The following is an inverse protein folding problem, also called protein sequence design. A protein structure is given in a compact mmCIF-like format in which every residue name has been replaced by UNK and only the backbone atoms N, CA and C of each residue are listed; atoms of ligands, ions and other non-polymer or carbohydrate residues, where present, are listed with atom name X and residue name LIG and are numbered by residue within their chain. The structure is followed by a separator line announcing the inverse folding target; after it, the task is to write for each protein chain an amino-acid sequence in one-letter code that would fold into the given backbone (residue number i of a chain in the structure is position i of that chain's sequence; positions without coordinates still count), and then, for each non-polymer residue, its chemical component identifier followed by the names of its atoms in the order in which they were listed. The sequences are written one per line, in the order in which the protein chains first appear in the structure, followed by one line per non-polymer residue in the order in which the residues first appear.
data_IF_435434839719
#
_entry.id   IF_435434839719
#
_cell.length_a   1.000
_cell.length_b   1.000
_cell.length_c   1.000
_cell.angle_alpha   90.00
_cell.angle_beta   90.00
_cell.angle_gamma   90.00
#
_symmetry.space_group_name_H-M   'P 1'
#
loop_
_entity.id
_entity.type
_entity.pdbx_description
1 polymer ?
#
# COMPACT_ATOMS: atom_id res chain seq x y z
N UNK A 1 30.31 -24.42 -8.33
CA UNK A 1 29.38 -23.48 -8.93
C UNK A 1 27.89 -23.15 -8.22
N UNK A 2 27.42 -23.60 -6.90
CA UNK A 2 26.62 -23.69 -6.03
C UNK A 2 26.99 -22.03 -5.13
N UNK A 3 28.31 -21.97 -4.60
CA UNK A 3 28.87 -21.47 -3.70
C UNK A 3 29.69 -19.99 -4.33
N UNK A 4 29.76 -19.98 -5.74
CA UNK A 4 29.62 -18.96 -6.53
C UNK A 4 28.83 -17.64 -6.30
N UNK A 5 27.32 -18.27 -6.62
CA UNK A 5 26.31 -17.74 -6.76
C UNK A 5 25.61 -17.54 -5.58
N UNK A 6 26.26 -17.90 -4.38
CA UNK A 6 25.61 -17.30 -3.16
C UNK A 6 26.41 -16.41 -2.31
N UNK A 7 27.15 -16.08 -2.77
CA UNK A 7 28.48 -14.78 -3.18
C UNK A 7 27.90 -14.02 -3.57
N UNK A 8 28.02 -14.07 -4.73
CA UNK A 8 27.41 -12.97 -5.68
C UNK A 8 25.47 -12.22 -4.78
N UNK A 9 24.89 -13.39 -4.63
CA UNK A 9 23.50 -13.26 -4.10
C UNK A 9 23.36 -12.36 -2.67
N UNK A 10 24.62 -12.66 -2.07
CA UNK A 10 25.27 -11.70 -0.48
C UNK A 10 25.49 -10.42 -0.91
N UNK A 11 26.37 -10.34 -2.32
CA UNK A 11 27.18 -8.74 -2.93
C UNK A 11 26.07 -8.35 -3.18
N UNK A 12 24.78 -8.49 -4.03
CA UNK A 12 23.80 -7.81 -4.48
C UNK A 12 22.70 -7.31 -3.41
N UNK A 13 22.34 -8.45 -2.27
CA UNK A 13 21.62 -7.83 -1.08
C UNK A 13 22.65 -7.00 -0.35
N UNK A 14 23.65 -6.71 0.02
CA UNK A 14 24.82 -5.88 0.47
C UNK A 14 24.30 -4.59 0.00
N UNK A 15 24.74 -4.36 -1.54
CA UNK A 15 24.54 -3.38 -2.24
C UNK A 15 22.92 -2.75 -2.03
N UNK A 16 21.74 -3.60 -2.63
CA UNK A 16 20.46 -3.07 -2.37
C UNK A 16 19.91 -2.18 -0.68
N UNK A 17 20.77 -3.27 0.20
CA UNK A 17 20.68 -2.66 1.25
C UNK A 17 21.06 -1.07 1.47
N UNK A 18 22.79 -1.30 0.93
CA UNK A 18 22.73 0.06 0.80
C UNK A 18 22.24 1.06 0.19
N UNK A 19 21.98 0.79 -0.66
CA UNK A 19 20.74 1.94 -1.58
C UNK A 19 19.71 2.06 -1.08
N UNK A 20 19.40 1.55 -0.41
CA UNK A 20 18.01 1.70 0.41
C UNK A 20 18.13 2.78 1.68
N UNK A 21 19.27 2.05 2.34
CA UNK A 21 19.75 3.47 3.70
C UNK A 21 20.43 5.15 3.20
N UNK A 22 20.31 4.79 1.65
CA UNK A 22 20.91 6.01 1.58
C UNK A 22 19.75 6.62 1.27
N UNK A 23 19.02 5.89 0.39
CA UNK A 23 17.61 6.85 -0.29
C UNK A 23 16.91 7.29 0.92
N UNK A 24 16.55 6.55 2.01
CA UNK A 24 16.13 6.60 3.80
C UNK A 24 16.96 8.14 3.97
N UNK A 25 18.14 8.29 3.88
CA UNK A 25 18.91 9.34 4.19
C UNK A 25 18.00 10.71 3.14
N UNK A 26 18.21 10.30 2.09
CA UNK A 26 17.64 11.35 1.37
C UNK A 26 16.58 11.83 1.22
N UNK A 27 15.44 10.85 1.55
CA UNK A 27 14.23 11.50 1.98
C UNK A 27 14.34 12.28 3.59
N UNK A 28 14.95 11.95 4.45
CA UNK A 28 15.28 12.81 5.79
C UNK A 28 15.68 13.73 5.72
N UNK A 29 16.39 14.06 4.59
CA UNK A 29 17.18 15.35 4.23
C UNK A 29 16.13 16.32 3.56
N UNK A 30 15.43 15.63 2.51
CA UNK A 30 14.11 16.22 2.00
C UNK A 30 13.09 16.71 2.69
N UNK A 31 12.48 15.09 4.04
CA UNK A 31 11.70 16.35 5.01
C UNK A 31 11.98 17.47 5.45
N UNK A 32 13.55 17.17 6.48
CA UNK A 32 13.99 17.96 6.69
C UNK A 32 13.93 19.66 6.49
N UNK A 33 14.47 19.67 4.85
CA UNK A 33 14.34 20.70 4.45
C UNK A 33 12.73 21.65 4.22
N UNK A 34 12.01 20.92 3.83
CA UNK A 34 10.45 20.52 3.08
C UNK A 34 10.17 21.80 4.67
N UNK A 35 10.44 21.27 5.43
CA UNK A 35 9.23 21.45 6.80
C UNK A 35 10.44 22.71 7.35
N UNK A 36 11.44 23.07 7.12
CA UNK A 36 12.15 24.14 7.25
C UNK A 36 12.11 25.43 6.21
N UNK A 37 11.57 25.54 5.33
CA UNK A 37 11.22 26.50 4.36
C UNK A 37 10.45 27.15 4.60
N UNK A 38 9.08 26.45 5.71
CA UNK A 38 8.25 27.35 5.75
C UNK A 38 8.28 28.22 7.13
N UNK A 39 8.21 29.69 6.71
CA UNK A 39 8.80 30.45 8.05
C UNK A 39 8.05 30.55 9.14
N UNK A 40 7.11 29.65 9.84
CA UNK A 40 6.54 29.89 10.69
C UNK A 40 6.11 28.26 10.82
N UNK A 41 6.42 27.51 12.07
CA UNK A 41 6.63 26.39 12.41
C UNK A 41 5.08 26.10 13.22
N UNK A 42 4.18 25.48 12.53
CA UNK A 42 2.55 25.53 12.41
C UNK A 42 2.23 24.52 13.76
N UNK A 43 2.85 23.75 14.19
CA UNK A 43 2.89 22.68 15.20
C UNK A 43 3.07 23.91 16.82
N UNK A 44 4.21 24.67 16.43
CA UNK A 44 4.61 25.43 17.58
C UNK A 44 3.56 27.01 17.87
N UNK A 45 3.01 26.95 16.71
CA UNK A 45 2.26 28.29 16.04
C UNK A 45 0.91 28.06 17.00
N UNK A 46 0.73 26.49 16.49
CA UNK A 46 -1.00 26.05 17.82
C UNK A 46 -0.80 25.74 18.66
N UNK A 47 0.02 25.39 19.14
CA UNK A 47 1.01 25.38 21.09
C UNK A 47 0.88 26.61 21.38
N UNK A 48 1.55 27.74 20.71
CA UNK A 48 1.32 28.79 21.30
C UNK A 48 0.27 29.74 21.76
N UNK A 49 -0.95 29.48 20.61
CA UNK A 49 -2.12 29.90 20.61
C UNK A 49 -3.52 29.02 21.26
N UNK A 50 -2.71 27.66 21.71
CA UNK A 50 -3.78 26.62 22.78
C UNK A 50 -3.74 26.91 23.83
N UNK A 51 -4.62 27.03 24.69
CA UNK A 51 -4.60 27.14 26.12
C UNK A 51 -4.37 26.14 27.37
N UNK A 52 -4.65 25.45 26.32
CA UNK A 52 -5.09 23.82 26.98
C UNK A 52 -3.66 23.32 26.98
N UNK A 53 -2.14 23.83 26.16
CA UNK A 53 -1.23 23.41 26.11
C UNK A 53 -0.07 24.07 27.45
N UNK A 54 0.35 23.52 28.17
CA UNK A 54 1.03 23.68 28.92
C UNK A 54 2.37 24.77 28.25
N UNK A 55 2.64 25.86 28.79
CA UNK A 55 3.73 26.79 28.31
C UNK A 55 5.61 26.17 28.73
N UNK A 56 5.32 25.25 29.43
CA UNK A 56 6.61 23.94 29.86
C UNK A 56 6.74 22.92 28.38
N UNK A 57 5.89 22.48 28.37
CA UNK A 57 5.61 21.68 26.91
C UNK A 57 5.93 22.25 25.49
N UNK A 58 5.61 23.31 25.49
CA UNK A 58 5.75 24.45 24.16
C UNK A 58 7.16 24.76 23.95
N UNK A 59 8.41 25.36 25.87
CA UNK A 59 8.83 25.57 25.72
C UNK A 59 9.76 23.93 25.53
N UNK A 60 9.61 23.08 25.64
CA UNK A 60 10.21 21.67 25.47
C UNK A 60 10.52 21.24 24.25
N UNK A 61 9.08 21.42 23.16
CA UNK A 61 8.98 20.99 21.56
C UNK A 61 10.04 22.14 21.09
N UNK A 62 10.04 23.59 21.32
CA UNK A 62 10.89 24.05 21.02
C UNK A 62 12.38 24.14 20.92
N UNK A 63 12.95 23.53 22.05
CA UNK A 63 14.22 22.94 22.49
C UNK A 63 14.77 21.63 21.43
N UNK A 64 13.40 20.98 21.87
CA UNK A 64 13.77 19.74 20.72
C UNK A 64 13.82 19.56 19.15
N UNK A 65 13.37 21.03 18.67
CA UNK A 65 13.15 21.40 17.08
C UNK A 65 14.34 21.89 17.14
N UNK A 66 15.17 22.68 17.94
CA UNK A 66 16.07 23.48 18.12
C UNK A 66 16.14 24.78 17.35
N UNK A 67 14.87 25.54 17.49
CA UNK A 67 14.43 26.49 16.31
C UNK A 67 15.48 27.83 16.58
N UNK A 68 15.51 28.16 17.37
CA UNK A 68 16.40 29.00 18.00
C UNK A 68 18.03 28.94 17.64
N UNK A 69 18.18 27.92 16.44
CA UNK A 69 19.84 27.21 16.65
C UNK A 69 19.79 27.38 14.70
N UNK A 70 21.33 27.31 14.64
CA UNK A 70 21.43 27.34 12.83
C UNK A 70 21.28 26.00 12.54
N UNK A 71 20.77 26.13 11.10
CA UNK A 71 19.87 25.25 10.44
C UNK A 71 20.88 23.92 10.19
N UNK A 72 22.02 24.27 10.11
CA UNK A 72 22.76 22.78 10.56
C UNK A 72 23.00 22.68 11.21
N UNK A 73 22.91 22.68 12.56
CA UNK A 73 22.82 22.31 13.74
C UNK A 73 21.12 21.44 14.00
N UNK A 74 20.19 22.40 13.27
CA UNK A 74 18.55 22.10 13.87
C UNK A 74 18.86 20.17 12.65
N UNK A 75 19.29 20.10 11.94
CA UNK A 75 19.87 19.41 11.25
C UNK A 75 20.45 18.60 12.25
N UNK A 76 21.17 18.59 12.43
CA UNK A 76 22.12 17.54 13.35
C UNK A 76 21.18 16.63 14.72
N UNK A 77 20.19 17.73 15.18
CA UNK A 77 19.79 17.78 16.07
C UNK A 77 18.32 16.70 16.12
N UNK A 78 17.63 17.12 14.90
CA UNK A 78 16.25 16.12 14.11
C UNK A 78 16.97 14.61 13.39
N UNK A 79 18.38 14.18 12.84
CA UNK A 79 18.94 13.21 12.98
C UNK A 79 19.19 12.47 14.18
N UNK A 80 19.89 13.17 15.14
CA UNK A 80 19.78 12.27 16.56
C UNK A 80 18.69 12.15 16.78
N UNK A 81 17.24 12.83 17.32
CA UNK A 81 16.51 12.55 17.21
C UNK A 81 15.29 11.37 16.85
N UNK A 82 15.97 11.62 15.48
CA UNK A 82 15.22 10.17 14.60
C UNK A 82 15.69 9.06 15.00
N UNK A 83 17.23 8.76 15.27
CA UNK A 83 17.61 7.64 15.38
C UNK A 83 17.68 7.66 17.03
N UNK A 84 17.35 8.04 17.73
CA UNK A 84 16.87 7.97 19.06
C UNK A 84 15.20 7.21 19.27
N UNK A 85 14.67 7.75 17.85
CA UNK A 85 12.86 7.15 18.24
C UNK A 85 12.05 8.56 18.87
N UNK A 86 13.04 9.92 18.85
CA UNK A 86 12.13 10.86 19.45
C UNK A 86 11.37 11.37 18.26
N UNK A 87 10.04 11.25 17.36
CA UNK A 87 9.95 11.54 16.48
C UNK A 87 9.22 13.00 16.61
N UNK A 88 8.98 13.07 18.03
CA UNK A 88 8.01 14.34 18.61
C UNK A 88 6.71 13.65 18.86
N UNK A 89 6.14 14.63 18.87
CA UNK A 89 4.45 14.81 19.13
C UNK A 89 3.43 15.62 18.29
N UNK A 90 2.19 14.80 18.04
CA UNK A 90 1.65 15.23 16.71
C UNK A 90 0.19 16.56 17.82
N UNK A 91 -0.28 17.51 17.42
CA UNK A 91 -0.60 18.63 18.49
C UNK A 91 -1.96 18.97 17.37
N UNK A 92 -1.95 18.13 16.64
CA UNK A 92 -3.12 18.48 15.10
C UNK A 92 -3.84 17.67 14.78
N UNK A 93 -3.28 16.72 14.82
CA UNK A 93 -4.22 15.56 14.00
C UNK A 93 -4.60 14.14 15.19
N UNK A 94 -3.33 14.40 16.32
CA UNK A 94 -3.87 13.36 17.46
C UNK A 94 -3.19 14.21 19.04
N UNK A 95 -3.84 14.39 19.30
CA UNK A 95 -3.52 15.72 20.95
C UNK A 95 -2.46 15.10 21.92
N UNK A 96 -1.49 15.58 21.45
CA UNK A 96 -0.04 15.57 21.96
C UNK A 96 0.35 14.07 22.32
N UNK A 97 -0.04 12.83 21.50
CA UNK A 97 -0.09 11.90 21.18
C UNK A 97 1.50 11.21 20.19
N UNK A 98 2.66 11.27 20.92
CA UNK A 98 4.05 10.48 20.24
C UNK A 98 4.17 10.04 19.07
N UNK A 99 4.28 10.68 17.48
CA UNK A 99 4.37 9.98 16.68
C UNK A 99 4.42 9.10 16.56
N UNK A 100 5.45 7.90 16.99
CA UNK A 100 5.85 6.77 16.67
C UNK A 100 4.96 6.13 17.34
N UNK A 101 4.54 6.19 18.61
CA UNK A 101 2.71 5.44 19.23
C UNK A 101 1.50 5.63 17.98
N UNK A 102 1.40 7.09 17.50
CA UNK A 102 0.60 7.40 16.36
C UNK A 102 0.25 6.39 14.78
N UNK A 103 1.85 6.15 14.54
CA UNK A 103 2.09 5.36 13.40
C UNK A 103 2.03 4.09 13.86
N UNK A 104 2.26 3.41 15.05
CA UNK A 104 1.98 1.59 15.61
C UNK A 104 0.52 2.08 16.22
N UNK A 105 -0.36 2.49 15.77
CA UNK A 105 -1.92 2.48 16.24
C UNK A 105 -2.52 2.41 14.59
N UNK A 106 -2.12 3.52 13.79
CA UNK A 106 -2.95 3.84 12.50
C UNK A 106 -2.04 2.74 11.40
N UNK A 107 -0.87 2.48 11.47
CA UNK A 107 -0.14 0.63 10.68
C UNK A 107 -1.15 -0.20 10.50
N UNK A 108 -1.75 -0.77 11.06
CA UNK A 108 -2.52 -2.30 10.91
C UNK A 108 -3.67 -2.46 10.44
N UNK A 109 -4.55 -0.73 10.22
CA UNK A 109 -5.86 -0.86 9.62
C UNK A 109 -4.81 -0.42 7.91
N UNK A 110 -4.16 0.12 7.90
CA UNK A 110 -3.81 0.33 6.25
C UNK A 110 -3.45 -1.08 5.73
N UNK A 111 -2.79 -1.74 6.56
CA UNK A 111 -2.01 -3.36 6.55
C UNK A 111 -3.04 -4.14 6.05
N UNK A 112 -4.43 -3.77 6.80
CA UNK A 112 -5.65 -4.72 6.64
C UNK A 112 -6.64 -4.65 5.71
N UNK A 113 -6.21 -3.21 4.98
CA UNK A 113 -6.89 -2.96 3.46
C UNK A 113 -6.53 -3.35 2.85
N UNK A 114 -5.47 -3.44 2.79
CA UNK A 114 -3.93 -4.18 1.06
C UNK A 114 -4.29 -5.06 1.31
N UNK A 115 -4.49 -6.38 2.36
CA UNK A 115 -3.96 -7.24 2.44
C UNK A 115 -5.32 -8.52 1.57
N UNK A 116 -6.03 -8.49 1.29
CA UNK A 116 -7.65 -8.92 0.42
C UNK A 116 -7.15 -8.19 -1.10
N UNK A 117 -6.62 -7.22 -1.42
CA UNK A 117 -6.24 -6.70 -2.82
C UNK A 117 -5.12 -7.15 -3.14
N UNK A 118 -3.77 -7.35 -1.98
CA UNK A 118 -2.41 -8.00 -2.49
C UNK A 118 -2.58 -10.00 -2.77
N UNK A 119 -3.72 -10.54 -2.43
CA UNK A 119 -3.99 -11.73 -2.40
C UNK A 119 -4.37 -12.14 -3.96
N UNK A 120 -5.77 -11.23 -4.09
CA UNK A 120 -7.14 -11.55 -5.03
C UNK A 120 -6.51 -11.12 -6.19
N UNK A 121 -5.73 -9.93 -6.27
CA UNK A 121 -5.40 -9.07 -7.56
C UNK A 121 -4.78 -9.99 -8.64
N UNK A 122 -3.31 -10.72 -8.20
CA UNK A 122 -2.54 -11.53 -8.63
C UNK A 122 -3.19 -13.01 -9.43
N UNK A 123 -4.14 -13.22 -8.30
CA UNK A 123 -4.97 -14.37 -8.77
C UNK A 123 -5.63 -13.92 -9.88
N UNK A 124 -6.39 -13.26 -9.77
CA UNK A 124 -7.88 -12.72 -10.56
C UNK A 124 -7.16 -12.10 -12.24
N UNK A 125 -5.90 -11.39 -11.95
CA UNK A 125 -5.61 -10.80 -13.18
C UNK A 125 -4.56 -11.88 -14.24
N UNK A 126 -3.80 -12.80 -13.31
CA UNK A 126 -2.85 -14.25 -14.44
C UNK A 126 -4.60 -15.08 -14.39
N UNK A 127 -5.63 -15.01 -13.94
CA UNK A 127 -6.64 -16.05 -14.86
C UNK A 127 -7.53 -14.96 -15.93
N UNK A 128 -7.72 -13.74 -15.49
CA UNK A 128 -8.15 -12.80 -16.77
C UNK A 128 -7.15 -12.80 -18.05
N UNK A 129 -5.96 -12.62 -18.05
CA UNK A 129 -5.12 -12.54 -18.96
C UNK A 129 -4.60 -14.12 -19.98
N UNK A 130 -4.80 -14.88 -19.44
CA UNK A 130 -5.21 -16.36 -19.87
C UNK A 130 -6.29 -16.35 -20.43
N UNK A 131 -7.28 -15.75 -19.79
CA UNK A 131 -8.88 -16.17 -20.67
C UNK A 131 -8.56 -14.63 -21.83
N UNK A 132 -8.14 -14.30 -21.52
CA UNK A 132 -8.21 -12.91 -22.93
C UNK A 132 -7.33 -13.60 -23.72
N UNK A 133 -5.96 -14.01 -23.61
CA UNK A 133 -5.40 -14.33 -24.41
C UNK A 133 -5.70 -15.82 -24.95
N UNK A 134 -6.23 -16.57 -24.49
CA UNK A 134 -6.86 -17.79 -25.47
C UNK A 134 -8.08 -17.76 -26.15
N UNK A 135 -8.86 -16.66 -25.60
CA UNK A 135 -10.07 -16.24 -26.48
C UNK A 135 -9.43 -14.87 -27.37
N UNK A 136 -8.71 -14.75 -27.98
CA UNK A 136 -7.63 -13.68 -28.68
C UNK A 136 -8.82 -12.91 -29.86
N UNK A 137 -9.40 -11.76 -30.03
CA UNK A 137 -10.44 -11.11 -30.86
C UNK A 137 -11.83 -11.93 -30.73
N UNK A 138 -12.18 -12.55 -29.85
CA UNK A 138 -13.84 -13.08 -29.59
C UNK A 138 -13.85 -12.47 -28.97
N UNK A 139 -15.25 -12.47 -28.48
CA UNK A 139 -16.31 -11.71 -27.45
C UNK A 139 -15.50 -11.10 -25.79
N UNK A 140 -15.53 -12.29 -25.50
CA UNK A 140 -14.52 -12.59 -24.20
C UNK A 140 -13.89 -11.83 -24.32
N UNK A 141 -12.40 -11.39 -24.98
CA UNK A 141 -11.10 -11.17 -24.97
C UNK A 141 -11.26 -9.53 -25.41
N UNK A 142 -12.81 -9.28 -25.65
CA UNK A 142 -12.87 -7.47 -25.90
C UNK A 142 -13.69 -6.92 -24.68
N UNK A 143 -14.52 -8.03 -23.86
CA UNK A 143 -15.10 -7.42 -22.38
C UNK A 143 -13.62 -7.21 -21.78
N UNK A 144 -13.00 -8.59 -21.34
CA UNK A 144 -12.18 -8.27 -20.76
C UNK A 144 -10.72 -7.17 -20.94
N UNK A 145 -11.00 -6.72 -22.29
CA UNK A 145 -9.98 -5.45 -22.41
C UNK A 145 -10.95 -4.73 -22.57
N UNK A 146 -12.24 -4.02 -22.32
CA UNK A 146 -12.85 -3.29 -22.08
C UNK A 146 -12.72 -2.86 -20.75
N UNK A 147 -13.26 -3.92 -19.49
CA UNK A 147 -12.88 -3.71 -18.17
C UNK A 147 -11.42 -3.41 -18.07
N UNK A 148 -10.24 -3.65 -18.67
CA UNK A 148 -8.77 -3.12 -17.95
C UNK A 148 -9.38 -1.72 -18.92
N UNK A 149 -9.51 -1.53 -20.08
CA UNK A 149 -9.78 -0.07 -20.26
C UNK A 149 -10.26 0.98 -19.29
N UNK A 150 -11.18 0.31 -18.75
CA UNK A 150 -11.82 1.59 -17.77
C UNK A 150 -11.15 1.43 -16.17
N UNK A 151 -10.43 0.38 -15.89
CA UNK A 151 -9.60 0.43 -14.43
C UNK A 151 -8.13 1.05 -15.07
N UNK A 152 -7.94 1.21 -16.42
CA UNK A 152 -6.96 2.42 -16.60
C UNK A 152 -7.41 3.91 -16.13
N UNK A 153 -8.47 3.68 -16.98
CA UNK A 153 -8.95 5.72 -17.68
C UNK A 153 -9.15 6.11 -16.32
N UNK A 154 -9.77 5.88 -15.18
CA UNK A 154 -10.36 5.75 -14.18
C UNK A 154 -9.93 5.84 -13.23
N UNK A 155 -9.46 7.75 -12.86
CA UNK A 155 -8.57 7.70 -11.48
C UNK A 155 -9.68 6.59 -10.25
N UNK A 156 -8.30 6.24 -9.29
CA UNK A 156 -9.06 5.35 -8.01
C UNK A 156 -9.95 6.05 -7.40
N UNK A 157 -9.47 7.47 -6.99
CA UNK A 157 -10.50 7.84 -5.92
C UNK A 157 -11.84 8.55 -6.64
N UNK A 158 -12.07 8.21 -7.71
CA UNK A 158 -13.40 8.75 -8.97
C UNK A 158 -14.25 7.35 -8.59
N UNK A 159 -13.33 6.05 -8.88
CA UNK A 159 -14.18 4.69 -9.06
C UNK A 159 -14.59 5.11 -7.29
N UNK A 160 -13.70 4.89 -5.97
CA UNK A 160 -13.85 4.93 -5.04
C UNK A 160 -15.32 5.72 -4.42
N UNK A 161 -15.24 6.90 -5.15
CA UNK A 161 -16.57 7.61 -4.93
C UNK A 161 -17.46 7.15 -5.40
N UNK A 162 -17.68 6.76 -6.67
CA UNK A 162 -18.65 5.99 -7.65
C UNK A 162 -18.88 4.85 -6.84
N UNK A 163 -18.32 3.79 -6.10
CA UNK A 163 -18.29 2.41 -5.20
C UNK A 163 -19.27 3.00 -4.34
N UNK A 164 -18.58 3.39 -3.64
CA UNK A 164 -19.34 4.22 -2.51
C UNK A 164 -20.60 4.59 -2.60
N UNK A 165 -20.96 6.09 -3.60
CA UNK A 165 -22.23 6.56 -3.58
C UNK A 165 -23.00 5.47 -4.23
N UNK A 166 -22.57 3.95 -5.20
CA UNK A 166 -23.27 2.93 -5.91
C UNK A 166 -24.18 2.41 -4.53
N UNK A 167 -23.14 2.19 -3.55
CA UNK A 167 -23.33 0.98 -1.98
C UNK A 167 -24.60 1.71 -1.37
N UNK A 168 -24.33 3.11 -1.01
CA UNK A 168 -25.05 3.84 0.04
C UNK A 168 -26.26 4.38 -0.61
N UNK A 169 -26.05 4.64 -1.63
CA UNK A 169 -27.67 5.19 -2.56
C UNK A 169 -28.51 4.47 -3.17
N UNK A 170 -27.79 3.91 -3.74
CA UNK A 170 -28.57 2.54 -4.55
C UNK A 170 -29.31 1.45 -4.32
N UNK A 171 -28.32 0.26 -3.69
CA UNK A 171 -28.03 -0.57 -2.92
C UNK A 171 -29.00 -0.25 -1.69
N UNK A 172 -28.80 0.14 -1.00
CA UNK A 172 -29.10 0.21 0.41
C UNK A 172 -30.82 0.70 -0.11
N UNK A 173 -30.79 1.77 -0.70
CA UNK A 173 -32.62 2.09 -0.92
C UNK A 173 -33.15 0.81 -1.97
N UNK A 174 -32.90 0.27 -2.98
CA UNK A 174 -33.52 -0.75 -3.60
C UNK A 174 -33.45 -2.25 -2.93
N UNK A 175 -32.66 -2.45 -1.85
CA UNK A 175 -32.80 -3.63 -0.53
C UNK A 175 -33.75 -3.24 0.54
N UNK A 176 -34.03 -2.07 -0.02
CA UNK A 176 -34.94 -1.58 2.08
C UNK A 176 -33.76 -1.51 3.00
N UNK A 177 -32.74 -1.64 3.31
CA UNK A 177 -31.97 -1.46 4.57
C UNK A 177 -31.83 -2.73 4.42
N UNK A 178 -32.21 -3.75 3.72
CA UNK A 178 -31.28 -5.42 4.06
C UNK A 178 -29.90 -5.49 3.23
N UNK A 179 -29.25 -4.55 2.80
CA UNK A 179 -27.78 -4.33 2.10
C UNK A 179 -27.63 -3.33 2.57
N UNK A 180 -26.73 -2.95 4.03
CA UNK A 180 -26.23 -1.76 4.17
C UNK A 180 -24.87 -2.11 4.57
N UNK A 181 -24.11 -1.34 3.18
CA UNK A 181 -22.84 -1.68 3.36
C UNK A 181 -22.32 -0.37 3.82
N UNK A 182 -21.71 -0.05 5.17
CA UNK A 182 -21.37 0.80 6.02
C UNK A 182 -20.11 1.49 4.80
N UNK A 183 -20.52 2.39 4.28
CA UNK A 183 -19.58 3.11 3.66
C UNK A 183 -18.78 3.63 4.03
N UNK A 184 -18.40 4.28 5.49
CA UNK A 184 -17.57 5.06 6.25
C UNK A 184 -17.10 4.35 7.97
N UNK A 185 -15.67 4.88 7.61
CA UNK A 185 -15.00 4.27 8.71
C UNK A 185 -14.55 2.67 8.49
N UNK A 186 -13.96 2.31 9.71
CA UNK A 186 -13.53 0.93 9.68
C UNK A 186 -14.53 -0.30 10.93
N UNK A 187 -15.54 0.18 11.13
CA UNK A 187 -15.95 -0.51 11.83
C UNK A 187 -17.67 0.08 12.22
N UNK A 188 -18.50 -0.33 12.47
CA UNK A 188 -19.75 0.44 12.85
C UNK A 188 -19.67 1.00 14.07
N UNK A 189 -20.79 2.47 14.58
CA UNK A 189 -20.42 2.75 15.62
C UNK A 189 -20.92 2.24 17.02
N UNK A 190 -21.52 0.93 17.09
CA UNK A 190 -22.55 0.06 17.32
C UNK A 190 -21.37 -0.77 18.38
N UNK A 191 -20.32 -1.59 17.40
CA UNK A 191 -19.01 -2.44 17.82
C UNK A 191 -17.94 -1.38 18.29
N UNK A 192 -17.76 -1.84 19.64
CA UNK A 192 -16.32 -1.16 20.22
C UNK A 192 -15.72 -1.78 20.26
N UNK A 193 -14.29 -1.39 19.30
CA UNK A 193 -12.80 -1.79 19.37
C UNK A 193 -11.78 -1.76 20.97
N UNK A 194 -12.45 -2.39 22.14
CA UNK A 194 -11.50 -1.57 23.08
C UNK A 194 -10.60 -2.43 23.44
N UNK A 195 -10.30 -3.87 23.19
CA UNK A 195 -9.63 -5.08 23.76
C UNK A 195 -8.29 -5.09 22.58
N UNK A 196 -7.63 -3.99 22.07
CA UNK A 196 -6.37 -4.22 20.87
C UNK A 196 -5.17 -5.28 21.61
N UNK A 197 -4.95 -6.38 21.27
CA UNK A 197 -3.82 -6.93 21.36
C UNK A 197 -2.89 -6.61 20.01
N UNK A 198 -3.40 -6.93 18.99
CA UNK A 198 -2.19 -6.99 17.50
C UNK A 198 -2.71 -5.66 17.17
N UNK A 199 -4.17 -4.74 17.11
CA UNK A 199 -4.28 -3.44 16.49
C UNK A 199 -4.60 -3.92 15.17
N UNK A 200 -4.48 -5.26 14.63
CA UNK A 200 -5.00 -5.81 13.27
C UNK A 200 -6.70 -6.17 13.69
N UNK A 201 -7.86 -5.62 13.43
CA UNK A 201 -9.01 -6.03 13.38
C UNK A 201 -9.67 -7.48 13.48
N UNK A 202 -9.15 -7.82 12.14
CA UNK A 202 -9.04 -9.55 11.67
C UNK A 202 -8.64 -10.10 12.46
N UNK A 203 -7.28 -9.95 13.03
CA UNK A 203 -6.84 -10.80 13.52
C UNK A 203 -7.31 -11.08 15.34
N UNK A 204 -7.59 -9.82 15.74
CA UNK A 204 -8.19 -9.40 16.81
C UNK A 204 -9.69 -10.12 17.44
N UNK A 205 -10.85 -10.43 16.62
CA UNK A 205 -11.72 -10.78 16.32
C UNK A 205 -11.70 -12.55 16.00
N UNK A 206 -10.43 -12.84 15.15
CA UNK A 206 -10.20 -14.48 15.44
C UNK A 206 -10.03 -14.86 16.79
N UNK A 207 -8.88 -14.22 16.98
CA UNK A 207 -8.40 -14.66 18.78
C UNK A 207 -9.16 -15.08 19.50
N UNK A 208 -9.84 -13.55 20.09
CA UNK A 208 -11.34 -13.40 20.51
C UNK A 208 -12.51 -14.38 20.18
N UNK A 209 -12.89 -14.64 19.23
CA UNK A 209 -13.61 -15.61 18.38
C UNK A 209 -14.89 -14.44 18.64
N UNK A 210 -14.86 -13.45 18.21
CA UNK A 210 -15.57 -12.31 18.18
C UNK A 210 -16.28 -12.28 16.78
N UNK A 211 -17.04 -12.96 16.71
CA UNK A 211 -17.95 -13.22 15.38
C UNK A 211 -18.41 -11.64 14.76
N UNK A 212 -19.10 -10.28 15.73
CA UNK A 212 -19.71 -9.87 15.54
C UNK A 212 -18.34 -8.52 14.29
N UNK A 213 -17.64 -8.53 15.31
CA UNK A 213 -15.99 -7.80 14.87
C UNK A 213 -15.80 -8.41 13.61
N UNK A 214 -15.76 -9.31 13.48
CA UNK A 214 -15.20 -10.11 12.44
C UNK A 214 -15.93 -9.61 11.06
N UNK A 215 -17.61 -10.02 11.23
CA UNK A 215 -18.64 -9.78 9.96
C UNK A 215 -18.29 -8.17 10.18
N UNK A 216 -18.47 -7.66 10.85
CA UNK A 216 -18.26 -5.97 10.57
C UNK A 216 -16.98 -5.66 10.09
N UNK A 217 -15.62 -5.87 10.42
CA UNK A 217 -14.50 -5.71 10.18
C UNK A 217 -14.52 -5.80 8.15
N UNK A 218 -15.05 -7.27 7.98
CA UNK A 218 -15.19 -7.67 6.47
C UNK A 218 -15.78 -6.86 5.40
N UNK A 219 -16.99 -6.63 6.43
CA UNK A 219 -17.89 -5.20 5.39
C UNK A 219 -17.58 -3.91 5.19
N UNK A 220 -16.81 -3.24 6.17
CA UNK A 220 -16.02 -2.16 6.00
C UNK A 220 -14.62 -2.97 4.87
N UNK A 221 -14.31 -3.34 4.94
CA UNK A 221 -13.21 -3.72 3.84
C UNK A 221 -13.66 -4.05 2.35
N UNK A 222 -14.85 -4.38 2.44
CA UNK A 222 -15.07 -4.94 1.40
C UNK A 222 -14.99 -4.24 0.03
N UNK A 223 -15.75 -2.65 0.33
CA UNK A 223 -15.45 -1.78 -0.86
C UNK A 223 -14.60 -0.75 -1.00
N UNK A 224 -13.70 -0.84 0.01
CA UNK A 224 -12.51 -0.39 -0.56
C UNK A 224 -11.54 -1.30 -1.03
N UNK A 225 -11.68 -2.47 -1.39
CA UNK A 225 -10.95 -3.67 -1.68
C UNK A 225 -11.39 -4.10 -3.42
N UNK A 226 -12.48 -4.13 -3.49
CA UNK A 226 -13.28 -3.88 -5.06
C UNK A 226 -12.69 -2.47 -5.50
N UNK A 227 -12.42 -0.75 -4.94
CA UNK A 227 -11.72 -0.64 -5.39
C UNK A 227 -10.12 -0.47 -6.22
N UNK A 228 -9.78 -0.81 -5.07
CA UNK A 228 -8.64 -1.14 -4.95
C UNK A 228 -7.82 -2.29 -6.40
N UNK A 229 -8.76 -3.25 -5.86
CA UNK A 229 -8.62 -4.55 -7.13
C UNK A 229 -8.92 -4.22 -8.32
N UNK A 230 -10.22 -3.39 -8.89
CA UNK A 230 -10.28 -3.03 -10.04
C UNK A 230 -9.42 -2.65 -10.58
N UNK A 231 -8.66 -1.24 -10.40
CA UNK A 231 -7.97 -0.09 -10.58
C UNK A 231 -6.44 -1.25 -10.67
N UNK A 232 -6.38 -2.06 -10.23
CA UNK A 232 -4.97 -2.62 -9.52
C UNK A 232 -4.62 -3.84 -11.10
N UNK A 233 -5.92 -4.28 -11.31
CA UNK A 233 -6.25 -5.73 -11.93
C UNK A 233 -5.37 -5.43 -13.79
N UNK A 234 -6.06 -3.93 -13.85
CA UNK A 234 -5.92 -3.75 -15.35
C UNK A 234 -4.33 -4.05 -15.56
N UNK A 235 -3.25 -3.50 -14.75
CA UNK A 235 -1.73 -3.76 -15.43
C UNK A 235 -1.42 -4.80 -15.36
N UNK A 236 -1.52 -5.54 -14.59
CA UNK A 236 -1.37 -7.48 -14.85
C UNK A 236 -1.69 -8.14 -15.46
N UNK A 237 -3.30 -7.97 -15.72
CA UNK A 237 -4.29 -8.59 -16.65
C UNK A 237 -3.40 -8.53 -18.20
N UNK A 238 -3.16 -6.99 -18.68
CA UNK A 238 -2.64 -6.89 -19.60
C UNK A 238 -0.93 -7.12 -20.21
N UNK A 239 -0.69 -7.13 -19.06
CA UNK A 239 0.82 -7.94 -18.86
C UNK A 239 0.97 -9.07 -19.05
N UNK A 240 0.22 -9.96 -18.46
CA UNK A 240 -0.15 -11.22 -18.57
C UNK A 240 -0.97 -11.82 -19.77
N UNK A 241 -1.88 -11.21 -20.36
CA UNK A 241 -2.27 -11.37 -21.59
C UNK A 241 -0.93 -11.00 -22.66
N UNK A 242 -0.41 -10.38 -22.86
CA UNK A 242 0.33 -9.72 -23.91
C UNK A 242 1.77 -11.21 -23.38
N UNK A 243 2.36 -11.47 -22.91
CA UNK A 243 3.13 -12.37 -22.46
C UNK A 243 3.13 -13.38 -22.84
N UNK A 244 1.54 -14.25 -22.56
CA UNK A 244 0.78 -15.50 -22.76
C UNK A 244 1.00 -15.29 -24.20
N UNK A 245 0.48 -13.99 -25.25
CA UNK A 245 0.12 -14.13 -26.81
C UNK A 245 1.67 -14.19 -27.39
N UNK A 246 2.48 -13.78 -26.78
CA UNK A 246 4.12 -14.31 -27.43
C UNK A 246 4.24 -15.60 -26.84
N UNK A 247 4.43 -16.21 -25.78
CA UNK A 247 4.80 -17.09 -25.29
C UNK A 247 3.88 -18.54 -26.50
N UNK A 248 2.81 -18.05 -26.58
CA UNK A 248 2.25 -19.45 -27.20
C UNK A 248 2.43 -19.41 -28.47
N UNK A 249 2.97 -18.21 -29.23
CA UNK A 249 3.78 -18.45 -30.45
C UNK A 249 4.98 -19.09 -30.58
N UNK A 250 5.87 -19.33 -29.65
CA UNK A 250 7.23 -19.97 -29.25
C UNK A 250 6.65 -21.69 -29.82
N UNK A 251 7.84 -21.60 -30.73
CA UNK A 251 8.39 -23.51 -31.17
C UNK A 251 8.20 -24.18 -30.11
N UNK A 252 8.59 -24.40 -28.90
CA UNK A 252 8.62 -25.50 -27.72
C UNK A 252 6.87 -25.67 -27.63
N UNK A 253 6.26 -24.41 -27.90
CA UNK A 253 4.88 -25.01 -27.51
C UNK A 253 4.44 -25.46 -28.72
N UNK A 254 4.16 -25.49 -30.22
CA UNK A 254 3.90 -25.77 -31.04
C UNK A 254 4.60 -27.44 -30.99
N UNK A 255 5.66 -27.56 -30.68
CA UNK A 255 6.48 -28.70 -30.43
C UNK A 255 5.01 -29.86 -29.37
N UNK A 256 5.22 -29.28 -27.93
CA UNK A 256 4.01 -29.72 -27.27
C UNK A 256 2.69 -29.88 -28.16
N UNK A 257 1.88 -28.88 -28.59
CA UNK A 257 0.90 -29.35 -29.27
C UNK A 257 0.85 -30.43 -30.73
N UNK A 258 1.77 -30.60 -31.13
CA UNK A 258 2.62 -31.50 -32.40
C UNK A 258 2.23 -33.07 -31.57
N UNK A 259 3.03 -33.01 -30.31
CA UNK A 259 3.03 -34.16 -29.40
C UNK A 259 1.62 -34.89 -28.62
N UNK A 260 0.80 -34.02 -29.16
CA UNK A 260 -0.62 -34.34 -28.61
C UNK A 260 -0.92 -34.32 -27.04
N UNK A 261 -0.39 -33.32 -26.61
CA UNK A 261 -0.81 -32.61 -25.44
C UNK A 261 -1.60 -32.17 -25.37
N UNK A 262 -2.62 -32.05 -24.47
CA UNK A 262 -3.88 -31.67 -24.43
C UNK A 262 -3.68 -29.91 -24.14
N UNK A 263 -4.74 -29.63 -24.53
CA UNK A 263 -4.59 -27.70 -24.94
C UNK A 263 -4.38 -27.19 -23.43
N UNK A 264 -5.36 -27.29 -22.27
CA UNK A 264 -5.10 -27.07 -21.10
C UNK A 264 -3.92 -27.80 -20.62
N UNK A 265 -2.87 -28.43 -21.06
CA UNK A 265 -2.05 -28.57 -19.91
C UNK A 265 -0.88 -27.75 -21.37
N UNK A 266 -1.49 -27.71 -21.99
CA UNK A 266 0.10 -26.40 -22.90
C UNK A 266 -0.12 -24.99 -22.53
N UNK A 267 -1.29 -25.08 -22.06
CA UNK A 267 -1.74 -23.51 -21.81
C UNK A 267 -1.17 -23.31 -20.21
N UNK A 268 -1.62 -23.88 -19.38
CA UNK A 268 -1.15 -24.05 -17.92
C UNK A 268 0.41 -24.66 -17.87
N UNK A 269 0.97 -25.92 -18.23
CA UNK A 269 2.31 -25.86 -18.10
C UNK A 269 3.35 -25.38 -18.70
N UNK A 270 3.17 -25.45 -19.95
CA UNK A 270 4.19 -25.28 -21.30
C UNK A 270 4.15 -23.57 -21.26
N UNK A 271 3.17 -23.01 -21.78
CA UNK A 271 2.89 -21.57 -21.90
C UNK A 271 3.19 -20.77 -20.57
N UNK A 272 1.95 -20.76 -19.63
CA UNK A 272 2.28 -19.87 -18.43
C UNK A 272 3.51 -20.10 -18.12
N UNK A 273 4.03 -20.83 -17.44
CA UNK A 273 5.34 -20.64 -16.57
C UNK A 273 6.47 -19.91 -17.20
N UNK A 274 6.26 -19.62 -18.27
CA UNK A 274 7.49 -18.35 -19.09
C UNK A 274 6.59 -17.39 -18.97
N UNK A 275 5.21 -17.02 -19.25
CA UNK A 275 4.54 -16.22 -18.85
C UNK A 275 4.75 -15.24 -17.90
N UNK A 276 4.88 -16.26 -17.40
CA UNK A 276 4.79 -15.49 -15.32
C UNK A 276 5.68 -14.89 -15.33
N UNK A 277 6.90 -14.71 -15.57
CA UNK A 277 8.50 -14.35 -15.93
C UNK A 277 8.25 -12.52 -15.65
N UNK A 278 7.56 -11.98 -17.06
CA UNK A 278 7.84 -10.68 -16.87
C UNK A 278 6.42 -10.11 -16.30
N UNK A 279 5.34 -11.13 -16.01
CA UNK A 279 3.80 -10.76 -15.14
C UNK A 279 4.36 -10.86 -13.68
N UNK A 280 5.34 -11.44 -12.88
CA UNK A 280 6.02 -11.32 -11.68
C UNK A 280 6.59 -10.30 -11.32
N UNK A 281 7.12 -9.19 -12.15
CA UNK A 281 8.02 -8.05 -12.08
C UNK A 281 6.69 -7.05 -11.31
N UNK A 282 5.35 -7.54 -12.36
CA UNK A 282 4.14 -6.31 -12.17
C UNK A 282 3.78 -6.80 -10.64
N UNK A 283 3.67 -7.92 -10.50
CA UNK A 283 3.17 -8.39 -9.30
C UNK A 283 4.03 -7.92 -7.95
N UNK A 284 5.04 -8.04 -8.00
CA UNK A 284 5.93 -7.59 -6.83
C UNK A 284 5.93 -6.35 -6.83
N UNK A 285 5.82 -5.72 -7.58
CA UNK A 285 5.57 -3.64 -7.79
C UNK A 285 4.15 -3.78 -7.15
N UNK A 286 2.70 -4.78 -7.12
CA UNK A 286 1.84 -4.03 -6.53
C UNK A 286 1.79 -3.81 -4.72
N UNK A 287 2.79 -4.62 -4.35
CA UNK A 287 2.59 -3.75 -2.83
C UNK A 287 3.06 -2.99 -2.84
N UNK A 288 3.89 -1.99 -3.14
CA UNK A 288 4.31 -0.90 -3.16
C UNK A 288 3.32 0.03 -3.89
N UNK A 289 2.13 0.19 -4.63
CA UNK A 289 1.48 0.65 -5.40
C UNK A 289 0.13 0.44 -4.94
N UNK A 290 -0.57 -0.42 -4.20
CA UNK A 290 -1.18 -0.52 -3.06
C UNK A 290 -0.92 0.11 -1.89
N UNK A 291 -0.14 0.12 -1.15
CA UNK A 291 0.78 1.10 -0.16
C UNK A 291 -0.38 2.55 -0.53
N UNK A 292 1.14 3.16 -1.86
CA UNK A 292 0.70 4.46 -2.18
C UNK A 292 -0.89 4.56 -2.67
N UNK A 293 -1.62 3.58 -3.28
CA UNK A 293 -3.00 3.94 -3.50
C UNK A 293 -4.28 3.71 -2.79
N UNK A 294 -3.86 2.96 -1.45
CA UNK A 294 -4.59 2.93 -0.09
C UNK A 294 -5.01 4.38 0.73
N UNK A 295 -3.93 5.44 0.00
CA UNK A 295 -4.01 6.74 0.89
C UNK A 295 -5.79 7.33 0.03
N UNK A 296 -6.09 7.14 -1.02
CA UNK A 296 -7.60 7.74 -1.72
C UNK A 296 -8.28 7.01 -1.01
N UNK A 297 -8.34 5.27 -0.64
CA UNK A 297 -9.56 4.40 -0.48
C UNK A 297 -9.70 4.79 1.12
N UNK A 298 -8.12 4.85 1.87
CA UNK A 298 -8.79 5.33 3.07
C UNK A 298 -9.57 6.88 3.35
N UNK A 299 -9.33 7.82 2.47
CA UNK A 299 -9.75 8.84 2.43
C UNK A 299 -11.20 8.73 2.52
N UNK A 300 -11.24 8.62 1.25
CA UNK A 300 -12.88 8.24 0.58
C UNK A 300 -13.94 7.37 1.67
N UNK A 301 -13.48 6.14 1.70
CA UNK A 301 -14.00 5.73 2.79
C UNK A 301 -14.04 5.63 4.47
N UNK A 302 -13.08 7.08 4.71
CA UNK A 302 -13.00 7.56 6.22
C UNK A 302 -12.28 6.24 6.86
N UNK A 303 -11.46 5.58 6.36
CA UNK A 303 -11.01 4.41 6.58
C UNK A 303 -9.53 5.24 7.48
N UNK A 304 -9.67 5.45 8.68
CA UNK A 304 -8.39 5.93 9.86
C UNK A 304 -7.08 5.41 9.71
N UNK A 305 -6.51 4.95 8.67
CA UNK A 305 -4.82 4.09 8.58
C UNK A 305 -4.31 5.63 8.22
N UNK A 306 -2.89 5.03 7.71
CA UNK A 306 -1.60 6.19 7.49
C UNK A 306 -1.83 6.88 6.48
N UNK A 307 -2.59 6.36 5.53
CA UNK A 307 -3.04 7.50 4.34
C UNK A 307 -3.33 8.43 5.04
N UNK A 308 -4.83 8.50 5.51
CA UNK A 308 -5.69 9.21 5.69
C UNK A 308 -5.42 9.99 6.30
N UNK A 309 -4.42 9.66 7.91
CA UNK A 309 -4.03 10.52 8.78
C UNK A 309 -2.76 11.28 8.38
N UNK A 310 -2.24 11.02 6.98
CA UNK A 310 -1.37 11.99 6.30
C UNK A 310 -1.66 12.96 5.23
N UNK A 311 -2.93 12.87 5.18
CA UNK A 311 -3.76 14.09 4.38
C UNK A 311 -4.54 14.60 5.35
N UNK A 312 -4.81 14.79 6.54
CA UNK A 312 -5.53 14.82 7.53
C UNK A 312 -3.96 15.84 8.44
N UNK A 313 -3.06 15.27 8.52
CA UNK A 313 -1.73 16.18 8.89
C UNK A 313 -1.13 17.59 7.85
N UNK A 314 -1.55 16.93 6.65
CA UNK A 314 -1.05 18.19 5.11
C UNK A 314 -2.35 18.74 5.35
N UNK A 315 -3.65 18.78 5.58
CA UNK A 315 -4.36 20.12 5.74
C UNK A 315 -4.49 20.52 7.16
N UNK A 316 -3.74 19.87 7.79
CA UNK A 316 -4.16 20.75 9.26
C UNK A 316 -2.62 21.43 9.58
N UNK A 317 -1.73 21.30 8.79
CA UNK A 317 0.06 21.45 8.95
C UNK A 317 0.45 20.72 9.88
N UNK A 318 0.33 19.52 9.84
CA UNK A 318 0.91 18.64 11.39
C UNK A 318 2.15 18.11 11.01
N UNK A 319 3.38 18.87 10.31
CA UNK A 319 4.45 18.63 9.83
C UNK A 319 5.14 17.38 10.48
N UNK A 320 5.28 17.43 12.07
CA UNK A 320 5.85 15.99 12.37
C UNK A 320 5.03 14.76 12.11
N UNK A 321 3.85 14.42 11.80
CA UNK A 321 3.33 13.34 11.53
C UNK A 321 3.56 13.18 9.88
N UNK A 322 3.75 14.22 9.10
CA UNK A 322 4.09 14.38 7.95
C UNK A 322 5.46 13.71 7.41
N UNK A 323 5.76 13.86 8.19
CA UNK A 323 7.58 13.70 8.63
C UNK A 323 7.65 12.06 8.70
N UNK A 324 7.06 11.76 9.89
CA UNK A 324 7.34 10.47 9.96
C UNK A 324 6.53 9.60 9.58
N UNK A 325 5.20 10.09 8.83
CA UNK A 325 4.67 8.90 8.08
C UNK A 325 5.63 8.79 6.32
N UNK A 326 6.02 9.74 5.99
CA UNK A 326 6.78 10.10 4.58
C UNK A 326 7.86 8.59 5.24
N UNK A 327 8.69 9.15 6.06
CA UNK A 327 9.95 8.22 6.32
C UNK A 327 9.51 6.37 6.59
N UNK A 328 8.42 6.27 7.12
CA UNK A 328 7.85 5.00 7.45
C UNK A 328 7.39 4.65 6.25
N UNK A 329 6.55 4.89 5.57
CA UNK A 329 5.98 4.62 4.05
C UNK A 329 7.49 4.12 2.88
N UNK A 330 8.23 5.15 3.11
CA UNK A 330 9.70 5.41 2.51
C UNK A 330 10.27 3.74 2.72
N UNK A 331 10.40 3.57 4.09
CA UNK A 331 10.87 2.25 4.60
C UNK A 331 10.28 1.07 4.27
N UNK A 332 8.74 1.11 4.19
CA UNK A 332 7.96 0.14 3.69
C UNK A 332 7.86 -0.14 2.47
N UNK A 333 8.08 0.73 1.36
CA UNK A 333 8.27 0.83 -0.03
C UNK A 333 9.24 0.31 -0.48
N UNK A 334 10.24 1.21 0.29
CA UNK A 334 12.05 0.38 0.04
C UNK A 334 11.87 -1.17 0.27
N UNK A 335 11.54 -1.33 1.54
CA UNK A 335 11.60 -3.16 2.36
C UNK A 335 10.81 -3.81 1.31
N UNK A 336 9.73 -3.58 0.88
CA UNK A 336 9.37 -4.05 -0.45
C UNK A 336 9.76 -4.56 -1.30
N UNK A 337 10.18 -3.29 -1.91
CA UNK A 337 11.09 -3.36 -3.33
C UNK A 337 12.24 -4.48 -3.08
N UNK A 338 12.83 -4.32 -1.97
CA UNK A 338 13.96 -5.42 -1.83
C UNK A 338 13.66 -6.71 -1.61
N UNK A 339 12.15 -7.17 -0.92
CA UNK A 339 11.69 -8.30 -0.76
C UNK A 339 11.37 -8.58 -2.37
N UNK A 340 10.97 -8.19 -2.66
CA UNK A 340 10.81 -8.17 -4.74
C UNK A 340 12.34 -8.24 -5.32
N UNK A 341 12.98 -7.90 -5.21
CA UNK A 341 14.08 -8.08 -6.08
C UNK A 341 14.78 -9.41 -5.72
N UNK A 342 14.51 -10.05 -4.01
CA UNK A 342 15.04 -11.19 -3.77
C UNK A 342 14.09 -12.22 -4.63
N UNK A 343 12.82 -12.03 -4.45
CA UNK A 343 11.91 -13.20 -4.92
C UNK A 343 12.31 -12.89 -6.61
N UNK A 344 12.27 -12.30 -7.49
CA UNK A 344 12.96 -12.12 -8.34
C UNK A 344 14.08 -12.73 -9.05
N UNK A 345 14.98 -12.45 -7.96
CA UNK A 345 16.38 -13.73 -8.26
C UNK A 345 15.95 -15.37 -7.73
N UNK A 346 14.99 -15.51 -7.38
CA UNK A 346 14.58 -16.70 -7.00
C UNK A 346 13.79 -17.09 -8.30
N UNK A 347 13.16 -16.80 -8.86
CA UNK A 347 11.97 -16.60 -9.85
C UNK A 347 12.43 -17.08 -11.18
N UNK A 348 13.58 -16.24 -11.36
CA UNK A 348 14.26 -15.67 -12.60
C UNK A 348 15.68 -16.69 -12.48
N UNK A 349 16.09 -17.80 -12.48
CA UNK A 349 17.63 -18.28 -12.27
C UNK A 349 18.43 -17.69 -13.58
N UNK A 350 18.14 -17.12 -14.75
CA UNK A 350 19.18 -16.14 -15.46
C UNK A 350 19.30 -15.24 -15.51
N UNK A 351 19.13 -14.28 -14.11
CA UNK A 351 19.70 -12.85 -13.98
C UNK A 351 21.38 -13.49 -13.49
N UNK A 352 22.25 -13.02 -14.09
CA UNK A 352 23.96 -12.92 -14.04
C UNK A 352 23.98 -11.82 -12.77
N UNK A 353 24.53 -11.43 -11.83
CA UNK A 353 24.81 -10.54 -11.37
C UNK A 353 26.57 -10.10 -11.21
#
# INVERSE_FOLDING_TARGET
MKMVKSKNMLMYLVKRVLIMVVMIFFVLVATFFLTNLMEVNPVLNKMSSDPRVPWEIYLEERERIGVDKPIFERFLIYMTNFFQGNWGRSYIVADGVPVTTLIAQIFPPTIELVLIPIILIPILSVKLGIASAKHRNKWQDSIIRGVIMLGVCVPIFFLATLIQFFASNILNVYTYGVIDFETSSANSINIDYINRLTGFRLIDAFLFNDQALLQDSLLHILLPSIASIVVSLASITRQTRASMLDVMRMDYVRTARAKGVAEKDVINKHALRNALIPTSNEIIGLVASLLIGSLFTEMIFNYKGMGWYLFAAIQGGDYVVIMGLIIVDSIIILSGTLVADVLYTVIDPRIVY
#
